data_IF_594821728889
#
_entry.id   IF_594821728889
#
_cell.length_a   1.000
_cell.length_b   1.000
_cell.length_c   1.000
_cell.angle_alpha   90.00
_cell.angle_beta   90.00
_cell.angle_gamma   90.00
#
_symmetry.space_group_name_H-M   'P 1'
#
loop_
_entity.id
_entity.type
_entity.pdbx_description
1 polymer ?
#
# COMPACT_ATOMS: atom_id res chain seq x y z
N UNK A 1 -4.72 -21.50 9.25
CA UNK A 1 -4.59 -22.49 8.29
C UNK A 1 -3.13 -23.16 8.34
N UNK A 2 -2.41 -24.40 8.22
CA UNK A 2 -1.52 -24.48 8.30
C UNK A 2 -1.55 -25.04 6.52
N UNK A 3 -0.74 -24.53 5.66
CA UNK A 3 -0.50 -24.49 4.51
C UNK A 3 0.48 -25.52 4.21
N UNK A 4 1.10 -26.17 4.96
CA UNK A 4 2.61 -27.21 4.79
C UNK A 4 1.54 -28.54 4.47
N UNK A 5 0.31 -28.82 5.10
CA UNK A 5 -0.69 -30.13 4.98
C UNK A 5 -1.57 -30.14 3.90
N UNK A 6 -2.28 -30.86 2.96
CA UNK A 6 -3.29 -30.89 2.46
C UNK A 6 -4.18 -30.09 1.97
N UNK A 7 -4.78 -30.45 3.30
CA UNK A 7 -6.73 -29.73 4.12
C UNK A 7 -6.10 -28.33 3.92
N UNK A 8 -4.75 -27.75 4.34
CA UNK A 8 -4.44 -26.72 4.82
C UNK A 8 -4.52 -25.85 3.10
N UNK A 9 -3.67 -26.34 2.39
CA UNK A 9 -3.62 -26.03 1.39
C UNK A 9 -4.42 -25.61 0.33
N UNK A 10 -5.49 -26.68 0.01
CA UNK A 10 -6.76 -26.67 -0.33
C UNK A 10 -7.73 -25.62 -0.09
N UNK A 11 -8.24 -25.23 1.42
CA UNK A 11 -8.81 -24.32 1.58
C UNK A 11 -8.27 -22.99 1.53
N UNK A 12 -6.93 -22.85 1.45
CA UNK A 12 -6.47 -21.75 0.87
C UNK A 12 -6.54 -21.27 -0.54
N UNK A 13 -6.34 -22.48 -1.46
CA UNK A 13 -6.90 -22.31 -2.77
C UNK A 13 -7.86 -22.00 -3.09
N UNK A 14 -9.28 -22.64 -2.56
CA UNK A 14 -10.46 -22.15 -3.02
C UNK A 14 -11.09 -20.55 -2.08
N UNK A 15 -9.95 -20.57 -0.91
CA UNK A 15 -10.68 -18.93 -0.94
C UNK A 15 -10.20 -17.84 -1.67
N UNK A 16 -8.98 -18.50 -2.17
CA UNK A 16 -8.21 -17.57 -3.33
C UNK A 16 -9.23 -17.40 -4.56
N UNK A 17 -9.53 -18.55 -5.29
CA UNK A 17 -10.19 -18.67 -6.40
C UNK A 17 -12.04 -17.70 -6.42
N UNK A 18 -12.22 -17.46 -4.96
CA UNK A 18 -13.21 -17.10 -4.55
C UNK A 18 -12.99 -15.84 -4.51
N UNK A 19 -11.91 -14.83 -4.53
CA UNK A 19 -11.39 -13.52 -4.60
C UNK A 19 -12.58 -12.86 -5.87
N UNK A 20 -12.83 -11.95 -5.75
CA UNK A 20 -12.72 -10.75 -6.58
C UNK A 20 -12.04 -9.52 -6.79
N UNK A 21 -11.61 -8.85 -7.43
CA UNK A 21 -10.86 -7.88 -7.54
C UNK A 21 -12.14 -6.45 -7.46
N UNK A 22 -11.80 -5.64 -6.57
CA UNK A 22 -12.53 -4.52 -6.46
C UNK A 22 -11.67 -3.25 -6.32
N UNK A 23 -12.14 -1.99 -6.52
CA UNK A 23 -11.36 -0.76 -6.06
C UNK A 23 -10.43 -0.55 -6.86
N UNK A 24 -9.43 -0.16 -6.29
CA UNK A 24 -8.11 0.54 -6.66
C UNK A 24 -6.38 -0.29 -6.37
N UNK A 25 -5.50 -0.59 -7.22
CA UNK A 25 -4.66 -0.84 -6.92
C UNK A 25 -3.32 -0.17 -5.78
N UNK A 26 -3.46 -0.52 -4.79
CA UNK A 26 -2.74 -0.24 -3.79
C UNK A 26 -1.43 -0.88 -3.07
N UNK A 27 -0.21 -0.93 -4.11
CA UNK A 27 0.80 -1.81 -3.83
C UNK A 27 1.49 -1.31 -2.45
N UNK A 28 2.34 -0.19 -2.71
CA UNK A 28 2.73 0.18 -1.22
C UNK A 28 2.11 -0.39 0.00
N UNK A 29 0.36 -0.17 0.13
CA UNK A 29 0.14 -0.99 1.13
C UNK A 29 0.20 -2.63 1.70
N UNK A 30 0.43 -3.14 0.82
CA UNK A 30 0.59 -4.27 0.12
C UNK A 30 2.15 -4.67 0.53
N UNK A 31 2.96 -4.24 0.11
CA UNK A 31 4.86 -4.09 0.58
C UNK A 31 4.35 -3.98 2.25
N UNK A 32 4.22 -2.56 2.47
CA UNK A 32 4.28 -2.45 3.89
C UNK A 32 3.89 -3.29 4.74
N UNK A 33 2.84 -4.39 4.62
CA UNK A 33 2.55 -5.51 5.49
C UNK A 33 3.09 -6.49 5.06
N UNK A 34 3.61 -6.48 4.43
CA UNK A 34 4.95 -7.89 3.68
C UNK A 34 6.12 -7.73 4.36
N UNK A 35 6.15 -6.34 4.54
CA UNK A 35 7.84 -6.07 5.27
C UNK A 35 7.05 -6.32 6.91
N UNK A 36 6.36 -5.62 7.31
CA UNK A 36 5.93 -5.89 8.80
C UNK A 36 5.75 -7.21 9.33
N UNK A 37 5.18 -7.86 8.81
CA UNK A 37 5.00 -9.55 8.81
C UNK A 37 6.30 -10.32 9.05
N UNK A 38 7.61 -9.80 7.97
CA UNK A 38 8.80 -10.62 8.21
C UNK A 38 9.73 -9.92 9.25
N UNK A 39 9.21 -8.88 9.37
CA UNK A 39 10.45 -8.06 10.52
C UNK A 39 10.36 -8.46 11.80
N UNK A 40 11.07 -8.06 12.94
CA UNK A 40 11.00 -8.44 14.05
C UNK A 40 10.46 -7.22 15.04
N UNK A 41 10.24 -5.74 14.45
CA UNK A 41 9.52 -5.13 14.98
C UNK A 41 7.71 -5.41 15.33
N UNK A 42 7.69 -4.41 16.01
CA UNK A 42 5.78 -4.63 15.91
C UNK A 42 5.24 -4.04 14.73
N UNK A 43 4.09 -4.69 13.91
CA UNK A 43 3.23 -5.12 15.40
C UNK A 43 3.68 -6.84 15.49
N UNK A 44 4.34 -7.41 14.67
CA UNK A 44 4.58 -8.72 14.78
C UNK A 44 6.17 -8.83 15.34
N UNK A 45 6.12 -9.18 16.68
CA UNK A 45 7.37 -9.21 17.26
C UNK A 45 8.02 -10.51 17.46
N UNK A 46 7.35 -11.42 16.74
CA UNK A 46 8.39 -12.81 16.64
C UNK A 46 9.24 -13.09 15.76
N UNK A 47 9.09 -12.17 14.50
CA UNK A 47 9.99 -11.97 13.64
C UNK A 47 11.49 -12.14 13.91
N UNK A 48 12.29 -13.10 13.77
CA UNK A 48 13.82 -13.15 13.97
C UNK A 48 14.22 -11.95 13.73
N UNK A 49 15.41 -11.53 14.51
CA UNK A 49 16.12 -9.86 14.45
C UNK A 49 16.84 -10.13 12.86
N UNK A 50 16.62 -8.93 12.59
CA UNK A 50 17.13 -8.85 10.90
C UNK A 50 18.69 -8.79 10.40
N UNK A 51 19.27 -8.83 11.79
CA UNK A 51 21.09 -9.49 11.95
C UNK A 51 21.26 -10.67 11.97
N UNK A 52 20.24 -11.43 12.40
CA UNK A 52 20.92 -12.62 12.58
C UNK A 52 21.41 -13.91 11.46
N UNK A 53 22.40 -14.71 11.36
CA UNK A 53 23.12 -15.29 10.13
C UNK A 53 21.81 -15.93 10.02
N UNK A 54 21.66 -16.47 8.55
CA UNK A 54 20.83 -17.31 7.90
C UNK A 54 19.70 -16.78 8.08
N UNK A 55 19.27 -15.64 8.50
CA UNK A 55 17.61 -15.87 8.30
C UNK A 55 17.25 -14.36 7.23
N UNK A 56 17.55 -14.40 6.07
CA UNK A 56 17.67 -13.50 4.43
C UNK A 56 16.01 -13.25 4.64
N UNK A 57 15.63 -12.43 4.75
CA UNK A 57 14.30 -11.77 4.42
C UNK A 57 13.97 -11.47 3.28
N UNK A 58 12.96 -11.99 2.52
CA UNK A 58 12.39 -11.56 0.91
C UNK A 58 11.21 -10.93 0.97
N UNK A 59 10.81 -10.00 0.60
CA UNK A 59 9.34 -9.63 0.23
C UNK A 59 9.36 -9.67 -1.24
N UNK A 60 8.67 -10.46 -1.95
CA UNK A 60 8.31 -10.74 -3.33
C UNK A 60 7.02 -10.20 -3.58
N UNK A 61 7.19 -8.97 -4.32
CA UNK A 61 5.80 -8.09 -4.32
C UNK A 61 5.20 -8.40 -6.14
N UNK A 62 3.99 -9.09 -6.22
CA UNK A 62 3.87 -9.61 -7.70
C UNK A 62 2.37 -8.47 -7.65
N UNK A 63 2.39 -7.76 -8.73
CA UNK A 63 0.93 -7.12 -8.87
C UNK A 63 1.24 -7.08 -10.86
N UNK A 64 -0.18 -6.63 -11.15
CA UNK A 64 -0.45 -6.88 -12.65
C UNK A 64 -0.97 -5.65 -13.10
N UNK A 65 -0.67 -4.82 -12.46
CA UNK A 65 -1.25 -3.16 -12.74
C UNK A 65 -0.33 -2.13 -12.41
N UNK A 66 -0.77 -0.81 -12.35
CA UNK A 66 -0.24 0.94 -12.11
C UNK A 66 -0.86 0.87 -10.56
N UNK A 67 -0.12 1.55 -9.58
CA UNK A 67 -1.29 2.24 -8.47
C UNK A 67 -1.76 3.26 -8.73
N UNK A 68 -3.12 2.96 -8.10
CA UNK A 68 -3.86 3.89 -8.54
C UNK A 68 -4.77 4.26 -7.22
N UNK A 69 -5.34 5.33 -7.67
CA UNK A 69 -5.84 6.26 -6.22
C UNK A 69 -7.28 7.21 -7.09
N UNK A 70 -8.45 6.87 -6.83
CA UNK A 70 -9.61 7.61 -7.91
C UNK A 70 -10.60 8.96 -6.73
N UNK A 71 -10.42 9.67 -7.56
CA UNK A 71 -11.37 10.88 -7.70
C UNK A 71 -12.95 10.07 -7.53
N UNK A 72 -14.44 10.65 -7.46
CA UNK A 72 -15.63 10.21 -6.93
C UNK A 72 -15.68 10.10 -8.48
N UNK A 73 -15.51 11.07 -9.21
CA UNK A 73 -15.99 11.38 -10.47
C UNK A 73 -15.28 10.56 -11.03
N UNK A 74 -14.00 10.08 -11.38
CA UNK A 74 -13.58 8.83 -12.18
C UNK A 74 -14.38 7.53 -12.43
N UNK A 75 -15.10 7.19 -11.30
CA UNK A 75 -15.71 6.04 -11.28
C UNK A 75 -17.44 6.63 -11.14
N UNK A 76 -17.99 7.70 -12.20
CA UNK A 76 -19.05 7.75 -12.06
C UNK A 76 -20.19 8.14 -10.82
N UNK A 77 -19.21 8.49 -10.05
CA UNK A 77 -19.57 8.75 -8.62
C UNK A 77 -19.64 10.69 -8.37
N UNK A 78 -20.86 11.02 -7.59
CA UNK A 78 -21.04 12.89 -7.45
C UNK A 78 -19.62 12.97 -5.91
N UNK A 79 -19.34 14.11 -6.13
CA UNK A 79 -18.48 14.48 -4.77
C UNK A 79 -18.80 16.03 -4.41
N UNK A 80 -20.22 15.84 -3.63
CA UNK A 80 -20.87 17.27 -2.95
C UNK A 80 -19.85 17.53 -1.84
N UNK A 81 -19.54 16.67 -1.27
CA UNK A 81 -18.14 16.83 0.43
C UNK A 81 -16.76 17.54 -0.19
N UNK A 82 -16.78 17.79 -1.74
CA UNK A 82 -15.25 18.00 -2.17
C UNK A 82 -14.46 17.74 -1.62
N UNK A 83 -14.57 16.05 -1.84
CA UNK A 83 -13.24 15.29 -1.09
C UNK A 83 -12.55 14.44 -1.72
N UNK A 84 -12.29 15.30 -2.99
CA UNK A 84 -11.42 15.22 -3.94
C UNK A 84 -11.46 13.30 -4.45
N UNK A 85 -11.31 12.42 -3.50
CA UNK A 85 -10.72 11.06 -4.05
C UNK A 85 -11.95 10.27 -3.16
N UNK A 86 -11.86 9.18 -3.52
CA UNK A 86 -12.82 7.92 -3.10
C UNK A 86 -11.98 7.54 -1.25
N UNK A 87 -12.21 7.28 -0.20
CA UNK A 87 -11.72 6.94 0.65
C UNK A 87 -10.85 5.26 0.57
N UNK A 88 -9.52 5.67 1.15
CA UNK A 88 -8.74 4.29 0.57
C UNK A 88 -7.65 4.57 1.58
N UNK A 89 -6.42 3.91 1.92
CA UNK A 89 -5.49 3.91 2.40
C UNK A 89 -4.49 5.06 3.36
N UNK A 90 -4.45 6.21 2.50
CA UNK A 90 -4.31 7.38 2.61
C UNK A 90 -5.66 8.34 3.10
N UNK A 91 -6.69 7.96 3.06
CA UNK A 91 -8.14 8.82 3.77
C UNK A 91 -8.61 9.67 2.25
N UNK A 92 -9.39 10.40 2.84
CA UNK A 92 -10.13 11.46 1.90
C UNK A 92 -8.68 12.92 1.67
N UNK A 93 -8.33 12.80 0.78
CA UNK A 93 -7.20 14.54 0.14
C UNK A 93 -7.86 15.80 0.62
N UNK A 94 -8.93 15.81 0.94
CA UNK A 94 -9.67 16.91 1.28
C UNK A 94 -10.93 16.68 2.49
N UNK A 95 -11.08 17.39 3.79
CA UNK A 95 -9.82 18.31 4.30
C UNK A 95 -8.35 17.71 4.36
N UNK A 96 -7.37 18.55 4.52
CA UNK A 96 -5.91 17.75 4.46
C UNK A 96 -5.71 17.23 6.08
N UNK A 97 -4.49 16.92 6.15
CA UNK A 97 -4.13 15.92 7.03
C UNK A 97 -3.88 16.64 8.09
N UNK A 98 -4.34 16.55 9.59
CA UNK A 98 -4.09 17.35 10.47
C UNK A 98 -3.85 18.71 10.54
N UNK A 99 -4.72 19.56 10.39
CA UNK A 99 -4.81 21.04 10.22
C UNK A 99 -3.97 21.41 9.15
N UNK A 100 -3.61 20.79 8.22
CA UNK A 100 -3.01 21.21 6.69
C UNK A 100 -4.15 21.13 5.49
N UNK A 101 -3.08 21.82 5.04
CA UNK A 101 -4.40 21.81 3.23
C UNK A 101 -3.86 20.73 2.42
N UNK A 102 -3.04 19.63 3.09
CA UNK A 102 -2.15 18.49 2.01
C UNK A 102 -2.72 17.44 2.50
N UNK A 103 -3.86 16.55 1.65
CA UNK A 103 -3.94 15.00 1.96
C UNK A 103 -2.67 14.60 1.95
N UNK A 104 -3.03 13.10 3.04
CA UNK A 104 -1.98 12.46 3.13
C UNK A 104 -1.06 11.84 1.96
N UNK A 105 -1.53 11.39 1.04
CA UNK A 105 -1.30 10.85 -0.42
C UNK A 105 0.19 11.89 -0.52
N UNK A 106 -0.20 12.97 -0.47
CA UNK A 106 1.21 14.03 -0.99
C UNK A 106 1.89 14.46 0.18
N UNK A 107 1.83 14.18 1.23
CA UNK A 107 2.59 13.98 2.45
C UNK A 107 4.06 13.48 2.01
N UNK A 108 5.03 14.40 2.22
CA UNK A 108 6.52 13.32 2.22
C UNK A 108 6.93 12.86 0.44
N UNK A 109 5.87 13.64 -0.65
CA UNK A 109 6.68 13.34 -1.98
C UNK A 109 7.32 14.83 -2.96
N UNK A 110 7.70 14.31 -3.56
CA UNK A 110 8.89 15.55 -3.76
C UNK A 110 7.89 16.44 -4.74
N UNK A 111 8.81 17.52 -4.95
CA UNK A 111 8.06 18.70 -5.73
C UNK A 111 7.58 18.78 -6.85
N UNK A 112 8.03 17.62 -7.41
CA UNK A 112 7.69 16.63 -9.16
C UNK A 112 6.09 16.76 -8.86
N UNK A 113 5.52 16.43 -7.33
CA UNK A 113 4.04 15.75 -7.16
C UNK A 113 3.15 17.25 -6.61
N UNK A 114 1.83 17.43 -7.35
CA UNK A 114 1.21 18.87 -7.30
C UNK A 114 0.09 18.61 -6.51
N UNK A 115 0.81 18.58 -5.02
CA UNK A 115 0.04 18.72 -3.82
C UNK A 115 -1.41 19.33 -3.63
N UNK A 116 -2.27 19.45 -5.05
CA UNK A 116 -3.42 20.05 -5.05
C UNK A 116 -4.05 19.58 -6.60
N UNK A 117 -3.00 18.74 -7.21
CA UNK A 117 -3.32 18.59 -8.53
C UNK A 117 -4.27 16.63 -8.12
N UNK A 118 -5.45 16.90 -8.06
CA UNK A 118 -6.47 15.85 -8.02
C UNK A 118 -6.79 14.88 -8.98
N UNK A 119 -5.94 15.04 -10.15
CA UNK A 119 -5.81 14.11 -11.69
C UNK A 119 -5.21 12.76 -10.71
N UNK A 120 -6.12 11.95 -11.62
CA UNK A 120 -6.22 9.91 -11.09
C UNK A 120 -4.26 10.08 -11.47
N UNK A 121 -3.60 10.71 -12.62
CA UNK A 121 -2.55 10.35 -13.20
C UNK A 121 -1.64 11.10 -11.99
N UNK A 122 -1.80 12.35 -11.45
CA UNK A 122 -0.81 12.75 -9.78
C UNK A 122 -1.32 11.81 -9.46
N UNK A 123 -2.28 11.25 -8.80
CA UNK A 123 -2.33 10.02 -7.80
C UNK A 123 -2.01 9.23 -7.67
N UNK A 124 -1.30 8.24 -9.07
CA UNK A 124 -0.34 7.15 -9.18
C UNK A 124 1.01 7.74 -9.10
N UNK A 125 1.38 8.77 -9.22
CA UNK A 125 2.80 9.22 -9.41
C UNK A 125 3.20 9.61 -8.20
N UNK A 126 2.15 9.84 -6.96
CA UNK A 126 2.18 10.14 -5.51
C UNK A 126 2.58 8.78 -4.80
N UNK A 127 1.77 8.06 -5.38
CA UNK A 127 1.77 6.31 -4.60
C UNK A 127 2.88 5.87 -5.33
N UNK A 128 3.33 5.67 -6.50
CA UNK A 128 4.84 5.38 -7.11
C UNK A 128 5.80 6.05 -6.33
N UNK A 129 5.68 7.56 -5.70
CA UNK A 129 6.90 7.40 -4.69
C UNK A 129 6.90 7.32 -3.10
N UNK A 130 5.34 7.07 -3.32
CA UNK A 130 5.46 6.80 -1.69
C UNK A 130 5.72 4.63 -1.50
N UNK A 131 6.06 4.33 -2.71
CA UNK A 131 6.18 3.11 -2.80
C UNK A 131 7.75 3.13 -3.00
N UNK A 132 8.37 4.12 -3.86
CA UNK A 132 9.74 3.57 -4.21
C UNK A 132 10.68 4.00 -2.72
N UNK A 133 9.96 5.15 -1.87
CA UNK A 133 10.42 5.46 -0.30
C UNK A 133 9.90 4.51 0.75
N UNK A 134 9.00 3.32 -0.02
CA UNK A 134 9.00 2.23 1.32
C UNK A 134 9.80 1.20 0.77
N UNK A 135 10.52 0.66 -0.30
CA UNK A 135 11.06 -0.38 -0.75
C UNK A 135 12.39 0.25 0.03
N UNK A 136 12.82 1.87 -0.43
CA UNK A 136 14.37 2.35 0.17
C UNK A 136 14.62 2.04 1.72
N UNK A 137 13.24 2.10 2.41
CA UNK A 137 13.00 1.97 4.13
C UNK A 137 13.01 0.52 4.16
N UNK A 138 12.88 -0.64 3.40
CA UNK A 138 13.04 -1.96 3.81
C UNK A 138 14.11 -2.21 3.26
N UNK A 139 14.85 -2.14 2.19
CA UNK A 139 16.25 -2.28 2.02
C UNK A 139 17.11 -1.67 3.11
N UNK A 140 16.91 -0.66 3.58
CA UNK A 140 17.72 0.22 4.72
C UNK A 140 17.71 -0.61 6.47
N UNK A 141 16.58 -1.36 6.07
CA UNK A 141 16.31 -2.17 7.27
C UNK A 141 16.59 -3.67 7.53
N UNK A 142 17.44 -4.20 5.67
CA UNK A 142 17.98 -5.32 5.66
C UNK A 142 16.54 -6.16 5.31
N UNK A 143 16.02 -5.69 4.53
CA UNK A 143 14.44 -6.48 3.89
C UNK A 143 14.71 -6.38 2.48
N UNK A 144 14.98 -7.35 1.19
CA UNK A 144 15.34 -7.17 0.14
C UNK A 144 14.03 -7.45 -0.63
#
# INVERSE_FOLDING_TARGET
TDVSVTTGLTAIKAAIDLMKPDGGTNVPEGMAWGWRVVSSGEPFTQGRPETERGNDKVVIVLTDGANTYYTPSSLSHSDPADSKSTYASFGYLNPGYNGTSVGRLFMGTSSAIGQFDYSNGNYTNALNEQMATLCNNAKAANIM
#
